data_IF_764901635423
#
_entry.id   IF_764901635423
#
_cell.length_a   1.000
_cell.length_b   1.000
_cell.length_c   1.000
_cell.angle_alpha   90.00
_cell.angle_beta   90.00
_cell.angle_gamma   90.00
#
_symmetry.space_group_name_H-M   'P 1'
#
loop_
_entity.id
_entity.type
_entity.pdbx_description
1 polymer ?
#
# COMPACT_ATOMS: atom_id res chain seq x y z
N UNK A 1 11.38 -32.62 -1.89
CA UNK A 1 11.47 -31.37 -1.26
C UNK A 1 11.01 -31.51 -0.43
N UNK A 2 11.67 -29.74 0.57
CA UNK A 2 10.81 -29.90 1.82
C UNK A 2 9.82 -28.48 0.85
N UNK A 3 8.67 -28.46 2.27
CA UNK A 3 7.69 -27.44 1.40
C UNK A 3 8.62 -26.40 1.96
N UNK A 4 7.85 -24.94 0.86
CA UNK A 4 7.78 -23.88 1.34
C UNK A 4 6.61 -22.91 0.97
N UNK A 5 6.71 -21.88 1.52
CA UNK A 5 5.96 -20.87 1.85
C UNK A 5 5.97 -19.67 0.99
N UNK A 6 5.26 -19.18 0.20
CA UNK A 6 5.30 -17.80 -0.37
C UNK A 6 3.98 -16.94 -0.40
N UNK A 7 4.68 -15.81 0.45
CA UNK A 7 2.88 -15.07 0.82
C UNK A 7 3.34 -13.45 -0.09
N UNK A 8 1.84 -12.78 -0.04
CA UNK A 8 2.12 -11.46 -0.64
C UNK A 8 1.92 -10.77 0.94
N UNK A 9 2.32 -9.96 0.25
CA UNK A 9 2.39 -8.58 1.56
C UNK A 9 1.12 -7.31 1.70
N UNK A 10 0.63 -6.94 0.53
CA UNK A 10 -0.72 -6.43 0.99
C UNK A 10 -1.56 -7.21 0.54
N UNK A 11 -2.82 -7.17 1.95
CA UNK A 11 -3.90 -8.04 1.50
C UNK A 11 -3.29 -9.64 2.23
N UNK A 12 -2.37 -9.76 2.49
CA UNK A 12 -2.41 -10.95 2.94
C UNK A 12 -1.47 -10.85 4.54
N UNK A 13 -0.33 -10.13 4.53
CA UNK A 13 0.11 -10.32 5.90
C UNK A 13 -0.21 -8.51 6.37
N UNK A 14 -0.63 -7.29 5.70
CA UNK A 14 -1.06 -6.20 6.23
C UNK A 14 -1.84 -6.12 5.79
N UNK A 15 -2.22 -5.07 6.16
CA UNK A 15 -3.70 -3.76 5.70
C UNK A 15 -2.44 -2.76 5.54
N UNK A 16 -2.59 -2.07 4.79
CA UNK A 16 -1.77 -0.57 4.52
C UNK A 16 -2.78 0.43 3.88
N UNK A 17 -3.91 0.01 4.03
CA UNK A 17 -5.34 1.42 3.71
C UNK A 17 -4.81 2.67 4.19
N UNK A 18 -4.63 2.98 5.48
CA UNK A 18 -4.39 4.06 5.87
C UNK A 18 -3.34 4.70 5.73
N UNK A 19 -2.70 4.04 5.63
CA UNK A 19 -0.82 4.28 4.73
C UNK A 19 -1.43 4.70 3.13
N UNK A 20 -2.05 4.06 2.59
CA UNK A 20 -2.75 4.78 1.30
C UNK A 20 -3.24 6.02 1.30
N UNK A 21 -4.48 6.16 1.95
CA UNK A 21 -5.01 7.40 2.40
C UNK A 21 -4.00 8.41 2.72
N UNK A 22 -3.28 8.21 3.78
CA UNK A 22 -2.33 9.72 4.22
C UNK A 22 -1.92 10.15 3.07
N UNK A 23 -1.23 9.17 2.31
CA UNK A 23 0.22 9.35 0.90
C UNK A 23 -0.84 9.88 -0.09
N UNK A 24 -2.48 9.16 -0.49
CA UNK A 24 -2.68 9.53 -1.71
C UNK A 24 -3.29 10.65 -1.47
N UNK A 25 -3.98 11.60 0.05
CA UNK A 25 -4.37 13.12 0.36
C UNK A 25 -2.99 14.06 0.00
N UNK A 26 -2.08 13.52 0.63
CA UNK A 26 -0.87 14.72 0.63
C UNK A 26 -0.45 14.99 -0.88
N UNK A 27 -0.39 13.73 -1.41
CA UNK A 27 -0.23 13.84 -3.21
C UNK A 27 -0.92 14.83 -3.84
N UNK A 28 -2.54 14.58 -3.63
CA UNK A 28 -3.56 15.16 -4.12
C UNK A 28 -3.34 16.67 -3.73
N UNK A 29 -3.02 16.99 -2.08
CA UNK A 29 -3.11 18.52 -2.00
C UNK A 29 -2.00 18.97 -2.46
N UNK A 30 -0.39 17.98 -2.84
CA UNK A 30 0.47 19.00 -3.47
C UNK A 30 0.47 18.93 -4.68
N UNK A 31 -0.31 18.31 -5.80
CA UNK A 31 -0.66 18.16 -7.38
C UNK A 31 -1.51 19.61 -7.49
N UNK A 32 -2.39 19.22 -6.65
CA UNK A 32 -3.36 20.70 -7.00
C UNK A 32 -2.92 21.99 -5.88
N UNK A 33 -1.81 22.23 -5.47
CA UNK A 33 -1.45 23.01 -4.86
C UNK A 33 -1.48 24.21 -3.64
N UNK A 34 -2.16 23.23 -2.63
CA UNK A 34 -2.44 23.80 -1.83
C UNK A 34 -1.18 22.87 -0.80
N UNK A 35 -1.45 23.64 0.77
CA UNK A 35 -0.29 23.40 1.76
C UNK A 35 -0.65 22.47 2.79
N UNK A 36 -1.93 21.72 2.68
CA UNK A 36 -1.96 20.86 3.68
C UNK A 36 -1.29 19.47 3.44
N UNK A 37 -1.11 19.01 4.37
CA UNK A 37 -0.30 17.93 4.92
C UNK A 37 -0.72 17.08 6.47
N UNK A 38 -1.00 15.36 6.07
CA UNK A 38 -1.18 15.02 7.07
C UNK A 38 -0.55 13.97 7.41
N UNK A 39 0.05 13.67 8.49
CA UNK A 39 0.43 12.58 9.03
C UNK A 39 -0.17 11.05 9.64
N UNK A 40 -1.36 11.50 9.74
CA UNK A 40 -2.19 10.36 10.59
C UNK A 40 -3.46 10.68 9.93
N UNK A 41 -4.14 9.87 9.74
CA UNK A 41 -6.05 9.98 9.55
C UNK A 41 -7.04 10.59 10.23
N UNK A 42 -6.14 10.85 11.51
CA UNK A 42 -7.22 11.69 12.29
C UNK A 42 -6.16 13.45 11.89
N UNK A 43 -5.29 14.06 10.82
CA UNK A 43 -5.72 14.80 10.35
C UNK A 43 -6.20 15.00 9.32
N UNK A 44 -7.36 14.30 8.56
CA UNK A 44 -7.76 13.90 7.46
C UNK A 44 -9.78 14.27 8.00
N UNK A 45 -10.55 15.14 7.66
CA UNK A 45 -11.72 15.09 7.98
C UNK A 45 -12.78 13.48 7.65
N UNK A 46 -13.28 13.48 8.79
CA UNK A 46 -13.33 12.06 8.92
C UNK A 46 -14.32 11.25 7.95
N UNK A 47 -14.81 12.58 7.47
CA UNK A 47 -16.13 12.44 6.02
C UNK A 47 -15.35 11.90 5.21
N UNK A 48 -13.90 12.23 4.50
CA UNK A 48 -13.10 12.17 3.09
C UNK A 48 -12.21 10.78 3.30
N UNK A 49 -11.58 10.14 4.86
CA UNK A 49 -11.07 9.10 4.87
C UNK A 49 -12.52 8.36 5.27
N UNK A 50 -13.88 7.81 5.07
CA UNK A 50 -14.51 6.77 5.69
C UNK A 50 -15.56 6.73 4.01
N UNK A 51 -15.29 8.02 3.17
CA UNK A 51 -15.20 7.86 1.84
C UNK A 51 -14.71 7.01 0.97
N UNK A 52 -13.00 7.43 1.65
CA UNK A 52 -11.74 6.59 1.00
C UNK A 52 -11.59 5.29 1.36
N UNK A 53 -11.87 4.79 2.45
CA UNK A 53 -12.08 3.23 2.90
C UNK A 53 -12.97 2.80 2.36
N UNK A 54 -14.12 3.08 1.80
CA UNK A 54 -15.11 2.77 1.23
C UNK A 54 -14.54 2.18 -0.52
N UNK A 55 -14.42 3.28 -0.66
CA UNK A 55 -13.58 3.42 -2.28
C UNK A 55 -12.96 2.92 -2.74
N UNK A 56 -11.67 2.45 -1.83
CA UNK A 56 -9.90 2.33 -2.06
C UNK A 56 -10.29 1.18 -3.36
N UNK A 57 -11.14 0.06 -3.46
CA UNK A 57 -11.35 -1.11 -3.79
C UNK A 57 -11.82 -0.83 -5.88
N UNK A 58 -11.77 0.68 -5.66
CA UNK A 58 -11.79 1.01 -7.36
C UNK A 58 -10.22 0.80 -7.67
N UNK A 59 -9.44 1.60 -7.46
CA UNK A 59 -8.14 1.92 -7.56
C UNK A 59 -6.80 0.37 -7.47
N UNK A 60 -6.96 0.20 -8.84
CA UNK A 60 -5.79 -0.51 -9.06
C UNK A 60 -4.05 -0.50 -8.80
N UNK A 61 -3.59 0.98 -8.82
CA UNK A 61 -2.66 1.37 -8.95
C UNK A 61 -2.57 2.84 -8.25
N UNK A 62 -1.37 3.25 -8.25
CA UNK A 62 -1.15 4.70 -7.06
C UNK A 62 -1.72 5.72 -7.86
N UNK A 63 -1.97 6.11 -9.35
CA UNK A 63 -1.46 7.33 -10.24
C UNK A 63 -3.42 6.89 -9.92
N UNK A 64 -4.10 5.99 -9.64
CA UNK A 64 -5.84 5.77 -9.63
C UNK A 64 -6.26 6.59 -8.11
N UNK A 65 -5.39 7.19 -7.27
CA UNK A 65 -6.03 7.28 -5.92
C UNK A 65 -6.22 8.98 -6.01
N UNK A 66 -5.55 9.78 -7.07
CA UNK A 66 -6.14 10.98 -7.58
C UNK A 66 -7.81 10.82 -7.88
N UNK A 67 -8.43 10.27 -8.43
CA UNK A 67 -9.91 10.10 -8.75
C UNK A 67 -10.86 9.84 -7.79
N UNK A 68 -9.70 8.43 -6.55
CA UNK A 68 -10.80 8.74 -5.24
C UNK A 68 -10.59 9.85 -4.35
N UNK A 69 -9.76 10.26 -4.21
CA UNK A 69 -9.33 11.59 -3.40
C UNK A 69 -10.11 12.76 -3.83
N UNK A 70 -10.07 12.92 -5.09
CA UNK A 70 -10.95 14.35 -5.76
C UNK A 70 -12.34 14.00 -5.15
N UNK A 71 -12.90 13.02 -5.90
CA UNK A 71 -14.17 12.45 -5.16
C UNK A 71 -14.41 12.41 -4.26
N UNK A 72 -13.83 12.14 -2.86
CA UNK A 72 -14.28 12.16 -1.66
C UNK A 72 -14.29 13.67 -0.84
N UNK A 73 -13.33 14.67 -1.52
CA UNK A 73 -13.38 16.35 -1.23
C UNK A 73 -14.44 16.85 -1.68
N UNK A 74 -14.27 16.61 -2.76
CA UNK A 74 -15.43 17.13 -4.27
C UNK A 74 -16.72 17.00 -4.08
N UNK A 75 -17.63 15.55 -4.31
CA UNK A 75 -18.58 15.28 -4.32
C UNK A 75 -18.91 14.33 -3.08
N UNK A 76 -17.94 13.34 -2.46
CA UNK A 76 -18.45 12.37 -1.91
C UNK A 76 -19.29 11.61 -2.26
N UNK A 77 -20.01 10.93 -0.79
CA UNK A 77 -21.32 9.62 -1.16
C UNK A 77 -20.86 8.49 -2.32
N UNK A 78 -22.02 8.09 -2.30
CA UNK A 78 -21.44 6.94 -3.19
C UNK A 78 -21.63 6.96 -4.72
N UNK A 79 -20.04 6.32 -5.05
CA UNK A 79 -19.52 6.14 -6.69
C UNK A 79 -20.03 4.63 -7.47
N UNK A 80 -20.24 4.49 -8.23
CA UNK A 80 -20.23 3.53 -9.38
C UNK A 80 -19.05 3.47 -10.12
N UNK A 81 -18.99 2.20 -10.47
CA UNK A 81 -17.72 1.96 -11.68
C UNK A 81 -17.92 2.06 -12.79
N UNK A 82 -19.32 2.53 -13.40
CA UNK A 82 -19.43 3.85 -14.57
C UNK A 82 -19.06 5.08 -14.50
N UNK A 83 -19.26 5.85 -13.37
CA UNK A 83 -18.59 6.57 -12.99
C UNK A 83 -17.38 7.12 -12.85
N UNK A 84 -16.95 6.21 -11.85
CA UNK A 84 -15.49 5.82 -11.56
C UNK A 84 -14.59 6.09 -13.23
N UNK A 85 -15.18 5.11 -13.77
CA UNK A 85 -14.33 4.78 -15.09
C UNK A 85 -14.43 5.84 -15.97
N UNK A 86 -15.64 6.71 -16.14
CA UNK A 86 -15.70 8.45 -16.50
C UNK A 86 -15.17 9.11 -15.69
N UNK A 87 -14.79 9.33 -14.84
CA UNK A 87 -13.58 9.96 -14.07
C UNK A 87 -12.35 9.97 -14.26
N UNK A 88 -11.76 8.39 -14.79
CA UNK A 88 -10.35 8.05 -14.92
C UNK A 88 -10.32 8.35 -16.18
N UNK A 89 -11.49 8.39 -17.25
CA UNK A 89 -10.80 8.87 -18.40
C UNK A 89 -11.39 10.28 -18.71
N UNK A 90 -11.71 10.98 -18.27
CA UNK A 90 -12.12 12.62 -17.94
C UNK A 90 -10.34 12.98 -17.22
N UNK A 91 -9.57 12.86 -16.43
CA UNK A 91 -8.61 13.51 -15.78
C UNK A 91 -7.32 11.97 -16.54
N UNK A 92 -7.45 11.30 -17.39
CA UNK A 92 -6.28 10.25 -17.72
C UNK A 92 -4.99 11.29 -17.72
N UNK A 93 -4.70 12.27 -18.23
CA UNK A 93 -3.96 12.96 -18.40
C UNK A 93 -3.17 13.29 -16.97
N UNK A 94 -3.92 13.19 -16.17
CA UNK A 94 -3.81 14.15 -14.53
C UNK A 94 -3.18 12.52 -13.76
N UNK A 95 -3.31 11.33 -13.85
CA UNK A 95 -3.32 10.11 -13.36
C UNK A 95 -1.27 10.08 -13.30
N UNK A 96 -0.39 10.38 -14.36
CA UNK A 96 0.67 9.62 -14.90
C UNK A 96 1.50 10.71 -14.23
N UNK A 97 0.62 12.51 -13.59
CA UNK A 97 1.58 13.45 -13.25
C UNK A 97 1.48 12.33 -11.31
N UNK A 98 0.43 12.16 -11.32
CA UNK A 98 0.53 12.18 -9.65
C UNK A 98 0.89 11.23 -9.08
N UNK A 99 1.31 9.96 -9.99
CA UNK A 99 2.18 8.89 -9.51
C UNK A 99 3.05 9.16 -8.61
N UNK A 100 4.22 10.00 -9.33
CA UNK A 100 5.76 10.47 -8.89
C UNK A 100 5.38 10.93 -7.65
N UNK A 101 4.15 11.98 -7.44
CA UNK A 101 4.16 12.80 -6.34
C UNK A 101 3.88 12.05 -5.22
N UNK A 102 2.88 10.85 -5.65
CA UNK A 102 2.20 10.13 -4.30
C UNK A 102 3.59 9.60 -3.82
N UNK A 103 4.64 8.24 -4.75
CA UNK A 103 5.95 8.21 -4.31
C UNK A 103 6.90 8.91 -3.26
N UNK A 104 7.04 10.36 -3.61
CA UNK A 104 7.81 11.40 -3.11
C UNK A 104 7.24 11.20 -1.72
N UNK A 105 5.60 11.44 -1.83
CA UNK A 105 4.98 11.72 -0.56
C UNK A 105 5.04 10.51 0.84
N UNK A 106 4.93 9.61 -0.29
CA UNK A 106 5.58 8.05 0.72
C UNK A 106 6.71 8.07 1.35
N UNK A 107 7.64 8.95 0.48
CA UNK A 107 9.00 9.12 1.02
C UNK A 107 9.51 9.75 2.10
N UNK A 108 8.98 10.82 1.74
CA UNK A 108 8.52 12.19 2.77
C UNK A 108 7.84 11.36 4.29
N UNK A 109 6.84 11.24 3.95
CA UNK A 109 6.57 10.48 5.51
C UNK A 109 7.22 9.09 6.00
N UNK A 110 7.64 8.46 5.43
CA UNK A 110 8.67 7.43 6.10
C UNK A 110 9.93 7.64 6.17
N UNK A 111 10.78 8.68 6.09
CA UNK A 111 11.66 9.59 5.95
C UNK A 111 11.94 10.39 7.61
N UNK A 112 10.62 10.79 7.73
CA UNK A 112 10.32 12.12 8.82
C UNK A 112 10.09 11.32 9.93
N UNK A 113 8.99 10.36 10.03
CA UNK A 113 9.15 9.70 11.20
C UNK A 113 8.75 8.34 10.75
N UNK A 114 9.50 7.66 10.81
CA UNK A 114 9.50 5.89 10.50
C UNK A 114 8.58 5.72 11.27
N UNK A 115 8.34 5.41 12.56
CA UNK A 115 7.33 4.86 13.48
C UNK A 115 6.40 5.18 13.43
N UNK A 116 5.90 6.76 12.92
CA UNK A 116 4.70 7.06 12.80
C UNK A 116 3.71 6.35 11.81
N UNK A 117 5.09 6.37 10.31
CA UNK A 117 4.58 5.71 9.03
C UNK A 117 4.32 4.28 9.55
N UNK A 118 5.18 3.72 10.06
CA UNK A 118 4.72 2.13 10.48
C UNK A 118 3.61 1.97 11.60
N UNK A 119 2.82 2.97 12.13
CA UNK A 119 1.55 3.01 13.02
C UNK A 119 0.30 2.93 12.33
N UNK A 120 0.91 3.58 10.30
CA UNK A 120 -0.01 3.61 9.69
C UNK A 120 -0.46 1.88 9.41
N UNK A 121 0.36 0.98 9.12
CA UNK A 121 0.14 -0.10 9.01
C UNK A 121 -0.28 -1.12 10.33
N UNK A 122 -1.40 -1.85 9.67
CA UNK A 122 -1.88 -3.59 10.41
C UNK A 122 -1.26 -4.70 9.76
N UNK A 123 -1.06 -5.28 10.78
CA UNK A 123 -1.33 -7.02 10.29
C UNK A 123 -2.49 -7.38 10.44
N UNK A 124 -2.89 -7.99 9.88
CA UNK A 124 -4.19 -8.94 9.62
C UNK A 124 -4.25 -10.19 10.74
N UNK A 125 -5.37 -9.51 11.88
CA UNK A 125 -5.14 -10.41 12.98
C UNK A 125 -4.73 -11.74 12.25
N UNK A 126 -5.94 -12.65 10.94
CA UNK A 126 -6.09 -13.50 10.71
C UNK A 126 -4.43 -14.32 10.53
N UNK A 127 -3.74 -13.20 10.07
CA UNK A 127 -2.05 -13.34 9.66
C UNK A 127 -1.05 -13.82 11.06
N UNK A 128 -1.47 -13.04 12.09
CA UNK A 128 -0.54 -13.05 13.37
C UNK A 128 -0.80 -14.91 14.10
N UNK A 129 -2.33 -14.90 13.84
CA UNK A 129 -2.78 -16.51 14.53
C UNK A 129 -1.78 -17.45 13.69
N UNK A 130 -1.77 -17.61 12.38
CA UNK A 130 -1.51 -18.33 12.25
C UNK A 130 0.09 -18.48 11.76
N UNK A 131 0.42 -17.39 12.16
CA UNK A 131 2.31 -17.02 11.43
C UNK A 131 3.04 -18.06 12.80
N UNK A 132 2.45 -17.68 14.04
CA UNK A 132 3.39 -18.43 15.24
C UNK A 132 2.90 -19.85 14.93
N UNK A 133 2.39 -20.73 14.54
CA UNK A 133 2.15 -21.85 14.06
C UNK A 133 3.52 -22.31 12.75
N UNK A 134 3.11 -21.31 11.56
CA UNK A 134 3.96 -21.74 10.63
C UNK A 134 5.26 -21.37 10.74
N UNK A 135 5.86 -19.74 11.05
CA UNK A 135 7.22 -19.89 11.60
C UNK A 135 8.21 -20.70 12.12
N UNK A 136 9.06 -20.88 11.62
CA UNK A 136 10.42 -22.27 11.95
C UNK A 136 9.98 -23.35 11.21
N UNK A 137 8.96 -23.71 10.94
CA UNK A 137 8.45 -25.09 10.31
C UNK A 137 8.63 -25.30 9.29
N UNK A 138 8.59 -24.18 7.97
CA UNK A 138 9.11 -23.95 6.69
C UNK A 138 9.83 -22.56 6.61
N UNK A 139 10.63 -22.83 5.44
CA UNK A 139 11.19 -21.54 4.74
C UNK A 139 10.05 -20.53 4.27
N UNK A 140 9.90 -19.35 4.55
CA UNK A 140 8.89 -18.45 4.39
C UNK A 140 9.69 -17.16 3.40
N UNK A 141 8.70 -16.70 2.85
CA UNK A 141 9.47 -15.80 1.42
C UNK A 141 8.12 -14.99 1.16
N UNK A 142 8.42 -13.92 0.97
CA UNK A 142 7.63 -12.66 0.39
C UNK A 142 7.63 -12.23 -1.03
N UNK A 143 6.79 -12.24 -1.65
CA UNK A 143 6.57 -12.05 -2.86
C UNK A 143 5.86 -11.24 -3.11
N UNK A 144 6.09 -9.78 -3.18
CA UNK A 144 5.27 -8.54 -3.30
C UNK A 144 5.93 -7.45 -4.47
N UNK A 145 4.99 -6.16 -4.85
CA UNK A 145 5.40 -5.07 -5.35
C UNK A 145 5.70 -4.06 -4.62
N UNK A 146 5.90 -4.30 -3.64
CA UNK A 146 6.45 -3.21 -2.59
C UNK A 146 7.76 -3.01 -2.77
N UNK A 147 8.88 -1.96 -2.09
CA UNK A 147 9.69 -1.85 -2.63
C UNK A 147 10.53 -2.19 -1.58
N UNK A 148 11.86 -2.98 -1.37
CA UNK A 148 12.68 -3.63 -0.44
C UNK A 148 12.80 -2.72 0.79
N UNK A 149 13.22 -1.46 0.98
CA UNK A 149 13.33 -0.82 1.75
C UNK A 149 12.01 -0.96 3.10
N UNK A 150 10.75 -0.58 2.18
CA UNK A 150 9.53 -0.44 3.17
C UNK A 150 9.63 -2.00 3.85
N UNK A 151 9.75 -3.23 2.75
CA UNK A 151 9.49 -4.51 3.45
C UNK A 151 10.38 -4.91 4.71
N UNK A 152 11.38 -4.45 4.25
CA UNK A 152 12.68 -4.96 5.50
C UNK A 152 12.01 -4.37 6.38
N UNK A 153 11.61 -2.84 6.78
CA UNK A 153 11.49 -1.98 7.67
C UNK A 153 10.04 -2.40 8.66
N UNK A 154 8.96 -2.95 7.83
CA UNK A 154 8.09 -4.14 8.38
C UNK A 154 8.35 -5.18 8.96
N UNK A 155 9.47 -6.26 8.15
CA UNK A 155 10.13 -7.70 8.41
C UNK A 155 10.66 -7.37 9.94
N UNK A 156 11.37 -5.91 10.22
CA UNK A 156 11.77 -5.46 11.83
C UNK A 156 10.94 -5.07 12.70
N UNK A 157 10.03 -4.05 12.03
CA UNK A 157 9.02 -3.73 13.24
C UNK A 157 8.35 -4.88 13.38
N UNK A 158 7.58 -5.70 13.04
CA UNK A 158 6.64 -6.83 13.03
C UNK A 158 7.30 -7.96 13.27
N UNK A 159 8.65 -8.00 13.47
CA UNK A 159 9.92 -9.54 13.65
C UNK A 159 9.47 -10.61 13.12
N UNK A 160 9.19 -10.46 11.74
CA UNK A 160 8.72 -11.77 10.99
C UNK A 160 9.85 -12.55 11.10
N UNK A 161 11.29 -11.83 10.80
CA UNK A 161 12.53 -12.69 11.31
C UNK A 161 12.24 -13.05 9.66
N UNK A 162 12.16 -13.06 8.73
CA UNK A 162 12.37 -13.54 7.42
C UNK A 162 14.12 -12.86 6.74
N UNK A 163 14.53 -13.71 6.27
CA UNK A 163 15.80 -13.43 5.37
C UNK A 163 15.64 -12.45 4.44
N UNK A 164 16.63 -11.63 4.19
CA UNK A 164 16.35 -10.73 3.32
C UNK A 164 16.61 -11.20 1.75
N UNK A 165 17.18 -12.45 1.56
CA UNK A 165 17.26 -13.01 0.68
C UNK A 165 15.97 -14.03 0.44
N UNK A 166 15.22 -14.00 0.91
CA UNK A 166 13.68 -14.36 0.77
C UNK A 166 12.98 -13.49 0.77
N UNK A 167 13.16 -11.95 0.33
CA UNK A 167 12.58 -10.80 0.34
C UNK A 167 12.58 -10.54 -1.37
N UNK A 168 11.30 -10.91 -1.73
CA UNK A 168 11.19 -10.18 -3.65
C UNK A 168 10.35 -9.51 -4.03
N UNK A 169 11.05 -8.18 -3.98
CA UNK A 169 10.39 -7.12 -4.15
C UNK A 169 10.47 -6.44 -5.53
N UNK A 170 9.45 -5.52 -5.82
CA UNK A 170 9.60 -4.97 -7.07
C UNK A 170 10.90 -4.70 -7.65
N UNK A 171 12.01 -4.60 -6.67
CA UNK A 171 13.50 -3.86 -7.26
C UNK A 171 14.22 -5.61 -7.75
N UNK A 172 13.75 -6.60 -6.97
CA UNK A 172 14.31 -7.65 -7.06
C UNK A 172 13.56 -8.87 -7.88
N UNK A 173 12.07 -8.80 -8.82
CA UNK A 173 11.37 -9.57 -9.16
C UNK A 173 10.60 -8.79 -9.97
N UNK A 174 10.40 -9.41 -11.79
CA UNK A 174 9.56 -8.80 -12.34
C UNK A 174 8.12 -9.47 -12.10
N UNK A 175 7.95 -10.71 -12.11
CA UNK A 175 7.02 -11.69 -12.22
C UNK A 175 6.80 -12.41 -11.47
N UNK A 176 5.48 -12.24 -10.41
CA UNK A 176 5.58 -12.99 -8.80
C UNK A 176 5.44 -14.47 -9.33
N UNK A 177 4.68 -15.17 -10.49
CA UNK A 177 4.67 -16.50 -11.46
C UNK A 177 6.19 -17.26 -11.19
N UNK A 178 7.54 -16.30 -11.46
CA UNK A 178 8.47 -16.68 -12.19
C UNK A 178 8.71 -17.07 -11.13
N UNK A 179 8.64 -16.34 -9.68
CA UNK A 179 9.59 -16.05 -8.91
C UNK A 179 9.17 -17.24 -7.86
N UNK A 180 7.49 -17.84 -7.79
CA UNK A 180 7.12 -18.68 -7.44
C UNK A 180 7.91 -20.01 -7.64
N UNK A 181 7.56 -19.98 -9.27
CA UNK A 181 8.51 -20.88 -9.72
C UNK A 181 10.24 -21.28 -9.47
N UNK A 182 10.92 -19.95 -9.14
CA UNK A 182 11.98 -20.62 -8.92
C UNK A 182 12.51 -20.85 -7.57
N UNK A 183 11.48 -20.25 -6.64
CA UNK A 183 11.56 -20.87 -4.84
C UNK A 183 11.26 -22.33 -5.00
N UNK A 184 10.52 -22.98 -5.70
CA UNK A 184 9.79 -24.53 -5.80
C UNK A 184 11.10 -25.26 -6.29
N UNK A 185 12.05 -24.51 -6.92
CA UNK A 185 13.04 -25.62 -7.21
C UNK A 185 14.29 -26.29 -6.14
#
# INVERSE_FOLDING_TARGET
>A
MKPVITLDFDGVICDSLEECLVTAYNAYHRLEGSDHWANSTADIRPEVADSFRRLRHYARNAQEFWVIIHWCITDGGALSQARYDTLTSRYAARLPVFEPIFFESRHILSSADLDRWLGLHRMYPEFCDGWNAVKGQFPVHIVTTKDLVSVQYFNRHWRLGIPDEHLWTKERALVKGEIVQRIAV
#
